data_IF_346294782102
#
_entry.id   IF_346294782102
#
_cell.length_a   1.000
_cell.length_b   1.000
_cell.length_c   1.000
_cell.angle_alpha   90.00
_cell.angle_beta   90.00
_cell.angle_gamma   90.00
#
_symmetry.space_group_name_H-M   'P 1'
#
loop_
_entity.id
_entity.type
_entity.pdbx_description
1 polymer ?
#
# COMPACT_ATOMS: atom_id res chain seq x y z
N UNK A 1 10.02 -82.25 10.76
CA UNK A 1 9.36 -83.30 11.66
C UNK A 1 7.62 -82.32 10.95
N UNK A 2 6.93 -83.01 10.57
CA UNK A 2 5.57 -83.28 9.57
C UNK A 2 5.01 -81.64 10.10
N UNK A 3 4.54 -81.37 8.56
CA UNK A 3 3.17 -81.37 8.29
C UNK A 3 1.98 -80.54 8.36
N UNK A 4 1.41 -79.69 7.97
CA UNK A 4 0.09 -79.45 8.17
C UNK A 4 -0.33 -78.72 7.16
N UNK A 5 -0.94 -79.22 5.92
CA UNK A 5 -1.75 -78.51 5.06
C UNK A 5 -2.82 -78.53 5.36
N UNK A 6 -3.70 -76.84 4.84
CA UNK A 6 -4.59 -76.52 5.18
C UNK A 6 -5.18 -75.66 3.84
N UNK A 7 -5.96 -76.00 2.71
CA UNK A 7 -6.60 -76.03 1.65
C UNK A 7 -7.80 -74.73 2.17
N UNK A 8 -8.11 -73.94 1.03
CA UNK A 8 -10.03 -73.81 1.14
C UNK A 8 -10.80 -72.72 1.51
N UNK A 9 -11.23 -71.71 1.22
CA UNK A 9 -12.18 -71.92 0.14
C UNK A 9 -12.39 -70.23 -0.42
N UNK A 10 -12.44 -69.83 -1.90
CA UNK A 10 -13.40 -68.94 -2.38
C UNK A 10 -14.63 -68.86 -2.02
N UNK A 11 -14.89 -67.62 -1.71
CA UNK A 11 -16.31 -66.95 -1.85
C UNK A 11 -16.17 -65.80 -2.47
N UNK A 12 -17.12 -65.23 -3.40
CA UNK A 12 -16.88 -64.44 -4.25
C UNK A 12 -18.20 -63.61 -3.87
N UNK A 13 -17.63 -62.67 -3.45
CA UNK A 13 -19.63 -61.76 -3.45
C UNK A 13 -19.25 -60.35 -4.12
N UNK A 14 -20.07 -60.55 -5.44
CA UNK A 14 -20.19 -59.32 -6.25
C UNK A 14 -21.06 -58.37 -4.92
N UNK A 15 -20.38 -57.27 -4.89
CA UNK A 15 -21.25 -56.52 -3.80
C UNK A 15 -21.37 -55.19 -4.65
N UNK A 16 -22.77 -55.02 -5.52
CA UNK A 16 -22.86 -54.03 -6.40
C UNK A 16 -22.55 -52.71 -5.56
N UNK A 17 -21.57 -51.61 -5.68
CA UNK A 17 -22.29 -50.23 -5.38
C UNK A 17 -22.39 -49.14 -5.86
N UNK A 18 -23.95 -49.03 -6.00
CA UNK A 18 -24.56 -48.18 -6.59
C UNK A 18 -24.34 -46.73 -6.06
N UNK A 19 -23.23 -46.22 -6.73
CA UNK A 19 -22.41 -44.87 -6.59
C UNK A 19 -23.76 -43.99 -6.90
N UNK A 20 -24.19 -43.30 -5.76
CA UNK A 20 -25.37 -42.08 -5.96
C UNK A 20 -24.30 -40.77 -5.94
N UNK A 21 -23.96 -40.43 -7.56
CA UNK A 21 -23.76 -39.17 -7.53
C UNK A 21 -24.31 -38.00 -7.34
N UNK A 22 -24.43 -37.40 -6.15
CA UNK A 22 -25.24 -36.38 -6.13
C UNK A 22 -24.85 -35.18 -6.60
N UNK A 23 -25.13 -34.52 -7.21
CA UNK A 23 -25.15 -33.28 -8.12
C UNK A 23 -24.22 -32.08 -7.18
N UNK A 24 -23.66 -32.08 -6.66
CA UNK A 24 -23.36 -30.66 -5.42
C UNK A 24 -23.47 -29.63 -6.33
N UNK A 25 -24.64 -28.84 -6.65
CA UNK A 25 -24.78 -27.80 -7.09
C UNK A 25 -24.60 -26.70 -6.18
N UNK A 26 -23.45 -26.07 -5.87
CA UNK A 26 -22.88 -25.04 -5.36
C UNK A 26 -23.34 -24.10 -6.04
N UNK A 27 -24.48 -22.88 -5.07
CA UNK A 27 -24.80 -21.71 -5.51
C UNK A 27 -23.99 -20.16 -4.98
N UNK A 28 -23.51 -19.92 -5.67
CA UNK A 28 -22.93 -18.57 -5.05
C UNK A 28 -21.17 -18.73 -6.13
N UNK A 29 -21.40 -18.36 -6.72
CA UNK A 29 -20.32 -17.45 -7.13
C UNK A 29 -19.97 -16.50 -6.12
N UNK A 30 -18.57 -16.94 -5.17
CA UNK A 30 -17.86 -16.11 -4.52
C UNK A 30 -17.06 -15.48 -6.11
N UNK A 31 -17.76 -14.25 -6.58
CA UNK A 31 -17.11 -13.42 -7.04
C UNK A 31 -15.89 -12.80 -6.53
N UNK A 32 -14.72 -13.61 -6.00
CA UNK A 32 -13.53 -12.74 -6.03
C UNK A 32 -13.20 -11.39 -7.10
N UNK A 33 -13.67 -10.40 -6.40
CA UNK A 33 -13.60 -9.53 -6.55
C UNK A 33 -11.55 -9.44 -6.31
N UNK A 34 -11.38 -9.92 -7.30
CA UNK A 34 -9.59 -9.34 -7.92
C UNK A 34 -9.54 -8.33 -7.29
N UNK A 35 -9.49 -7.52 -6.70
CA UNK A 35 -9.31 -5.96 -6.09
C UNK A 35 -7.90 -5.85 -7.63
N UNK A 36 -8.33 -5.25 -8.46
CA UNK A 36 -7.27 -4.91 -9.14
C UNK A 36 -6.48 -4.07 -9.22
N UNK A 37 -5.09 -4.30 -8.35
CA UNK A 37 -4.43 -3.49 -8.04
C UNK A 37 -4.03 -2.65 -9.29
N UNK A 38 -4.97 -1.34 -8.74
CA UNK A 38 -4.25 -0.18 -9.95
C UNK A 38 -3.00 0.33 -9.90
N UNK A 39 -2.06 0.29 -10.58
CA UNK A 39 -0.78 1.12 -10.50
C UNK A 39 -1.08 2.37 -10.08
N UNK A 40 -0.47 3.00 -8.98
CA UNK A 40 -1.20 4.29 -8.48
C UNK A 40 -0.59 5.51 -9.31
N UNK A 41 0.58 4.66 -10.07
CA UNK A 41 1.75 5.58 -10.90
C UNK A 41 0.96 5.79 -12.36
N UNK A 42 0.65 6.91 -13.01
CA UNK A 42 0.58 6.99 -14.24
C UNK A 42 1.67 6.69 -15.44
N UNK A 43 1.76 6.36 -17.09
CA UNK A 43 2.94 5.89 -17.85
C UNK A 43 3.95 7.29 -17.78
N UNK A 44 3.52 8.43 -17.60
CA UNK A 44 4.28 9.60 -17.41
C UNK A 44 4.86 9.85 -16.17
N UNK A 45 4.70 9.23 -15.24
CA UNK A 45 5.15 9.46 -13.54
C UNK A 45 6.39 8.15 -13.59
N UNK A 46 5.70 7.06 -14.29
CA UNK A 46 6.75 5.91 -14.64
C UNK A 46 8.00 6.17 -15.26
N UNK A 47 7.64 6.71 -16.55
CA UNK A 47 8.65 7.18 -17.34
C UNK A 47 9.43 8.10 -16.51
N UNK A 48 9.61 9.76 -15.78
CA UNK A 48 9.93 10.25 -15.01
C UNK A 48 11.01 9.71 -13.97
N UNK A 49 10.42 8.59 -13.21
CA UNK A 49 11.00 7.69 -12.29
C UNK A 49 11.96 7.22 -13.00
N UNK A 50 11.82 6.54 -14.00
CA UNK A 50 13.01 5.90 -15.36
C UNK A 50 14.11 6.93 -15.53
N UNK A 51 13.76 7.69 -16.01
CA UNK A 51 14.58 8.90 -16.24
C UNK A 51 15.31 9.27 -14.62
N UNK A 52 15.32 9.58 -13.96
CA UNK A 52 15.84 9.71 -12.48
C UNK A 52 16.29 8.81 -11.71
N UNK A 53 16.40 7.45 -12.18
CA UNK A 53 17.03 6.41 -11.70
C UNK A 53 18.13 6.26 -10.76
N UNK A 54 18.74 6.86 -11.44
CA UNK A 54 20.55 6.92 -11.02
C UNK A 54 20.43 8.71 -9.88
N UNK A 55 19.68 9.11 -10.05
CA UNK A 55 19.88 10.61 -9.31
C UNK A 55 18.52 10.55 -7.91
N UNK A 56 19.50 10.19 -6.57
CA UNK A 56 18.22 9.80 -5.48
C UNK A 56 17.43 11.16 -5.79
N UNK A 57 18.10 12.71 -5.44
CA UNK A 57 17.53 13.87 -5.43
C UNK A 57 16.26 13.93 -6.22
N UNK A 58 16.47 13.72 -7.14
CA UNK A 58 15.48 13.95 -8.29
C UNK A 58 14.40 12.84 -7.96
N UNK A 59 14.67 11.83 -7.87
CA UNK A 59 13.86 10.48 -7.92
C UNK A 59 12.96 10.84 -6.54
N UNK A 60 13.52 11.14 -5.42
CA UNK A 60 12.77 10.95 -4.44
C UNK A 60 11.70 12.62 -4.42
N UNK A 61 12.19 13.35 -4.70
CA UNK A 61 11.37 14.88 -5.20
C UNK A 61 10.20 14.35 -5.85
N UNK A 62 10.30 13.65 -7.05
CA UNK A 62 9.59 12.85 -7.82
C UNK A 62 8.20 12.51 -6.95
N UNK A 63 8.45 11.46 -6.07
CA UNK A 63 7.46 10.43 -5.39
C UNK A 63 6.58 11.89 -4.38
N UNK A 64 7.79 12.62 -3.97
CA UNK A 64 7.41 14.11 -3.25
C UNK A 64 5.91 14.68 -3.57
N UNK A 65 6.19 14.82 -4.82
CA UNK A 65 5.26 15.79 -5.90
C UNK A 65 4.16 14.89 -6.48
N UNK A 66 4.17 13.81 -6.30
CA UNK A 66 3.47 13.08 -7.06
C UNK A 66 2.46 12.87 -5.73
N UNK A 67 2.93 12.60 -4.63
CA UNK A 67 2.33 12.51 -3.01
C UNK A 67 1.04 13.79 -3.05
N UNK A 68 1.44 14.36 -3.49
CA UNK A 68 1.39 16.37 -3.01
C UNK A 68 -0.17 16.17 -4.31
N UNK A 69 0.11 15.84 -5.59
CA UNK A 69 -0.18 15.86 -6.53
C UNK A 69 -2.05 15.15 -6.28
N UNK A 70 -1.82 13.77 -5.55
CA UNK A 70 -2.90 12.74 -5.10
C UNK A 70 -3.48 13.59 -4.00
N UNK A 71 -2.84 14.19 -3.30
CA UNK A 71 -3.32 15.21 -2.37
C UNK A 71 -3.96 16.15 -2.23
N UNK A 72 -3.40 17.05 -3.25
CA UNK A 72 -5.05 18.37 -4.42
C UNK A 72 -5.69 17.76 -4.61
N UNK A 73 -5.80 16.57 -5.67
CA UNK A 73 -6.79 16.31 -6.31
C UNK A 73 -7.74 15.91 -4.87
N UNK A 74 -7.32 15.29 -4.02
CA UNK A 74 -8.58 14.88 -2.85
C UNK A 74 -9.37 15.93 -2.57
N UNK A 75 -8.12 16.95 -2.41
CA UNK A 75 -8.79 18.03 -1.83
C UNK A 75 -9.75 19.19 -2.83
N UNK A 76 -9.18 19.27 -4.19
CA UNK A 76 -10.25 19.51 -5.07
C UNK A 76 -11.64 18.66 -4.96
N UNK A 77 -11.66 17.75 -5.41
CA UNK A 77 -12.64 17.10 -5.34
C UNK A 77 -13.67 17.03 -4.24
N UNK A 78 -13.73 17.14 -2.88
CA UNK A 78 -14.08 17.08 -1.83
C UNK A 78 -14.45 18.97 -2.11
N UNK A 79 -13.60 19.53 -2.57
CA UNK A 79 -14.46 20.93 -2.59
C UNK A 79 -15.81 21.49 -3.40
N UNK A 80 -15.39 20.60 -4.60
CA UNK A 80 -16.63 20.56 -5.40
C UNK A 80 -18.02 19.88 -4.82
N UNK A 81 -18.62 21.13 -4.57
CA UNK A 81 -20.15 20.13 -4.72
C UNK A 81 -21.48 19.68 -5.53
N UNK A 82 -20.37 19.10 -6.91
CA UNK A 82 -21.21 18.63 -7.58
C UNK A 82 -20.56 17.12 -7.71
N UNK A 83 -19.41 17.40 -7.06
CA UNK A 83 -19.10 15.88 -7.29
C UNK A 83 -20.57 14.68 -6.82
N UNK A 84 -20.10 13.27 -7.68
CA UNK A 84 -21.49 12.38 -7.20
C UNK A 84 -20.45 11.36 -6.73
N UNK A 85 -20.68 10.77 -5.47
CA UNK A 85 -20.07 9.73 -5.30
C UNK A 85 -19.08 9.67 -4.44
N UNK A 86 -18.77 10.87 -3.90
CA UNK A 86 -17.79 11.76 -2.62
C UNK A 86 -16.69 11.07 -2.06
N UNK A 87 -17.70 10.01 -1.00
CA UNK A 87 -17.47 8.71 -0.07
C UNK A 87 -16.73 7.99 -1.11
N UNK A 88 -17.16 7.28 -1.59
CA UNK A 88 -16.35 6.73 -3.16
C UNK A 88 -14.80 6.91 -3.59
N UNK A 89 -15.00 8.12 -4.26
CA UNK A 89 -13.98 8.95 -4.63
C UNK A 89 -13.27 8.90 -3.73
N UNK A 90 -13.33 9.41 -2.12
CA UNK A 90 -12.00 9.92 -1.12
C UNK A 90 -11.46 8.91 -0.40
N UNK A 91 -12.35 7.44 -0.91
CA UNK A 91 -11.72 5.99 -0.57
C UNK A 91 -10.41 5.64 -1.63
N UNK A 92 -10.88 5.84 -2.79
CA UNK A 92 -9.45 5.85 -4.02
C UNK A 92 -9.06 6.54 -3.49
N UNK A 93 -9.04 7.95 -4.13
CA UNK A 93 -7.97 8.89 -3.96
C UNK A 93 -7.18 9.14 -2.57
N UNK A 94 -7.51 8.46 -1.32
CA UNK A 94 -6.38 7.77 -0.48
C UNK A 94 -5.90 6.76 -0.16
N UNK A 95 -6.52 5.78 -0.73
CA UNK A 95 -5.36 4.82 -1.77
C UNK A 95 -4.88 5.19 -2.34
N UNK A 96 -4.54 6.09 -3.38
CA UNK A 96 -3.99 6.44 -4.54
C UNK A 96 -2.80 7.19 -3.92
N UNK A 97 -3.07 8.22 -2.76
CA UNK A 97 -2.44 8.60 -2.32
C UNK A 97 -1.51 7.59 -1.16
N UNK A 98 -1.64 6.82 -0.53
CA UNK A 98 -0.92 6.02 0.17
C UNK A 98 0.10 4.98 -0.54
N UNK A 99 -0.57 4.73 -1.62
CA UNK A 99 0.75 3.61 -2.68
C UNK A 99 1.25 4.24 -3.16
N UNK A 100 1.05 6.02 -3.29
CA UNK A 100 2.44 6.63 -3.69
C UNK A 100 3.75 6.48 -2.60
N UNK A 101 3.01 7.28 -1.76
CA UNK A 101 3.72 7.62 -0.54
C UNK A 101 4.55 6.03 0.63
N UNK A 102 3.58 5.17 -0.07
CA UNK A 102 4.90 3.95 0.46
C UNK A 102 5.70 3.57 -0.55
N UNK A 103 5.82 4.11 -1.84
CA UNK A 103 6.83 4.22 -2.80
C UNK A 103 7.82 4.85 -2.04
N UNK A 104 7.47 5.98 -1.77
CA UNK A 104 8.66 7.38 -1.23
C UNK A 104 8.64 6.74 0.29
N UNK A 105 8.58 5.95 1.20
CA UNK A 105 9.25 5.35 1.93
C UNK A 105 10.21 4.42 1.70
N UNK A 106 10.10 3.74 1.15
CA UNK A 106 10.56 1.97 0.62
C UNK A 106 12.05 2.72 -0.05
N UNK A 107 11.77 3.83 -1.19
CA UNK A 107 12.99 4.58 -1.76
C UNK A 107 13.70 5.19 -1.10
N UNK A 108 13.16 5.67 0.71
CA UNK A 108 13.95 6.46 1.10
C UNK A 108 14.81 5.49 2.04
N UNK A 109 14.14 4.39 2.27
CA UNK A 109 14.43 3.10 3.43
C UNK A 109 16.21 2.74 2.05
N UNK A 110 15.76 2.43 0.93
CA UNK A 110 17.06 1.76 -0.20
C UNK A 110 18.14 2.92 -0.48
N UNK A 111 17.91 4.04 -0.62
CA UNK A 111 18.62 4.66 -0.49
C UNK A 111 19.40 5.13 0.91
N UNK A 112 19.17 5.40 1.86
CA UNK A 112 19.56 5.11 3.39
C UNK A 112 20.53 3.83 3.88
N UNK A 113 20.02 2.74 3.29
CA UNK A 113 20.74 1.11 3.22
C UNK A 113 21.93 1.50 2.27
N UNK A 114 21.79 2.19 0.62
CA UNK A 114 22.89 2.60 0.18
C UNK A 114 24.20 3.55 0.41
N UNK A 115 23.55 3.67 1.54
CA UNK A 115 24.75 4.94 2.13
C UNK A 115 24.83 6.79 1.06
N UNK A 116 23.67 6.98 0.29
CA UNK A 116 23.47 7.55 -0.50
C UNK A 116 23.03 9.24 0.65
N UNK A 117 23.68 10.18 -0.23
CA UNK A 117 23.49 11.02 0.33
C UNK A 117 22.46 12.07 -0.05
N UNK A 118 21.13 11.50 0.88
CA UNK A 118 19.72 11.76 0.33
C UNK A 118 19.53 13.19 1.60
N UNK A 119 20.47 14.03 2.00
CA UNK A 119 19.92 15.17 3.19
C UNK A 119 18.88 16.05 2.20
N UNK A 120 19.58 16.45 1.27
CA UNK A 120 18.13 17.81 0.44
C UNK A 120 16.87 17.26 0.24
N UNK A 121 17.17 15.48 -0.45
CA UNK A 121 15.64 14.98 -0.45
C UNK A 121 14.75 14.96 0.58
N UNK A 122 15.48 14.51 1.83
CA UNK A 122 14.84 14.19 3.27
C UNK A 122 13.80 15.74 3.81
N UNK A 123 14.83 16.63 3.30
CA UNK A 123 14.30 18.08 3.59
C UNK A 123 12.77 18.08 3.66
N UNK A 124 12.91 17.84 2.19
CA UNK A 124 11.79 18.73 1.23
C UNK A 124 10.53 17.63 1.56
N UNK A 125 11.40 16.17 2.01
CA UNK A 125 9.82 15.17 2.40
C UNK A 125 9.16 15.42 3.65
N UNK A 126 10.47 15.43 4.33
CA UNK A 126 9.41 16.41 6.17
C UNK A 126 8.50 17.60 6.09
N UNK A 127 8.85 18.51 4.94
CA UNK A 127 7.87 19.17 4.60
C UNK A 127 6.98 19.25 4.21
N UNK A 128 6.92 17.95 3.28
CA UNK A 128 5.78 17.54 3.08
C UNK A 128 4.80 16.96 3.93
N UNK A 129 5.65 15.83 4.67
CA UNK A 129 4.97 14.53 5.62
C UNK A 129 4.31 15.99 6.80
N UNK A 130 5.02 17.48 6.88
CA UNK A 130 3.96 18.20 7.61
C UNK A 130 2.54 18.83 7.17
N UNK A 131 2.31 18.90 5.83
CA UNK A 131 1.65 19.17 4.90
C UNK A 131 0.61 18.05 4.63
N UNK A 132 0.78 17.10 4.80
CA UNK A 132 0.14 15.39 4.64
C UNK A 132 -0.77 15.42 5.69
N UNK A 133 -0.11 15.73 7.07
CA UNK A 133 -0.43 15.23 8.49
C UNK A 133 -1.79 16.33 8.73
N UNK A 134 -1.77 17.94 7.86
CA UNK A 134 -2.56 18.87 8.10
C UNK A 134 -3.54 18.62 7.61
N UNK A 135 -3.45 17.98 5.75
CA UNK A 135 -4.69 17.74 5.04
C UNK A 135 -5.50 16.63 5.56
N UNK A 136 -4.95 15.53 6.04
CA UNK A 136 -5.32 14.21 6.13
C UNK A 136 -6.06 14.62 7.85
N UNK A 137 -5.66 15.29 8.89
CA UNK A 137 -6.44 16.17 10.15
C UNK A 137 -7.67 16.76 9.97
N UNK A 138 -7.31 17.60 8.39
CA UNK A 138 -8.71 18.35 8.43
C UNK A 138 -9.87 17.56 7.74
N UNK A 139 -9.12 16.07 6.60
CA UNK A 139 -10.06 15.64 6.08
C UNK A 139 -10.41 14.75 7.57
N UNK A 140 -10.36 14.44 8.20
CA UNK A 140 -10.72 13.50 9.19
C UNK A 140 -11.87 14.81 10.26
N UNK A 141 -11.52 16.22 10.66
CA UNK A 141 -12.47 16.93 10.87
C UNK A 141 -13.79 17.53 10.16
N UNK A 142 -13.64 17.70 8.91
CA UNK A 142 -14.43 17.14 7.94
C UNK A 142 -15.55 16.00 7.94
N UNK A 143 -15.01 15.31 8.28
CA UNK A 143 -15.61 13.67 8.34
C UNK A 143 -16.76 13.85 9.65
N UNK A 144 -16.17 14.07 10.86
CA UNK A 144 -17.04 14.12 11.94
C UNK A 144 -18.36 15.17 11.90
N UNK A 145 -18.53 15.99 10.52
CA UNK A 145 -19.35 16.46 10.33
C UNK A 145 -20.55 15.21 9.20
N UNK A 146 -20.13 14.47 8.65
CA UNK A 146 -20.80 13.62 7.57
C UNK A 146 -20.89 12.11 7.78
N UNK A 147 -20.96 11.74 9.95
CA UNK A 147 -20.32 10.61 9.73
C UNK A 147 -20.88 9.45 9.18
N UNK A 148 -22.09 9.54 8.12
CA UNK A 148 -22.62 8.46 7.17
C UNK A 148 -21.71 8.59 6.00
N UNK A 149 -21.42 9.49 5.44
CA UNK A 149 -20.46 9.48 4.49
C UNK A 149 -19.13 9.05 4.25
N UNK A 150 -18.60 9.45 5.76
CA UNK A 150 -16.89 9.00 6.19
C UNK A 150 -17.38 7.63 6.48
N UNK A 151 -18.13 6.99 6.98
CA UNK A 151 -18.21 5.01 6.87
C UNK A 151 -17.21 4.43 5.77
N UNK A 152 -17.27 5.41 4.78
CA UNK A 152 -17.09 4.23 3.38
C UNK A 152 -15.45 4.63 3.29
N UNK A 153 -14.96 5.76 3.97
CA UNK A 153 -13.43 5.56 3.49
C UNK A 153 -12.86 5.79 4.81
N UNK A 154 -13.42 5.54 6.43
CA UNK A 154 -12.85 5.73 7.74
C UNK A 154 -11.66 5.07 7.84
N UNK A 155 -11.97 3.71 7.63
CA UNK A 155 -10.72 2.83 7.66
C UNK A 155 -9.32 3.50 6.92
N UNK A 156 -9.45 3.72 5.94
CA UNK A 156 -8.37 4.11 4.81
C UNK A 156 -7.91 5.46 5.30
N UNK A 157 -8.48 6.80 5.68
CA UNK A 157 -8.33 7.78 6.35
C UNK A 157 -7.36 7.65 8.11
N UNK A 158 -8.13 6.82 8.49
CA UNK A 158 -7.03 6.48 9.90
C UNK A 158 -5.81 5.97 9.38
N UNK A 159 -5.67 4.88 8.21
CA UNK A 159 -4.73 4.27 7.87
C UNK A 159 -3.70 5.42 7.58
N UNK A 160 -4.10 6.02 6.52
CA UNK A 160 -3.46 7.33 6.17
C UNK A 160 -2.70 8.10 7.09
N UNK A 161 -3.47 8.11 8.33
CA UNK A 161 -2.98 9.33 9.04
C UNK A 161 -1.80 8.61 10.00
N UNK A 162 -2.40 7.55 10.39
CA UNK A 162 -1.41 6.70 11.12
C UNK A 162 0.27 6.29 10.38
N UNK A 163 0.02 5.92 8.83
CA UNK A 163 1.08 6.00 8.04
C UNK A 163 1.80 6.83 7.84
N UNK A 164 1.39 8.25 7.85
CA UNK A 164 2.09 9.61 7.70
C UNK A 164 2.65 9.80 8.80
N UNK A 165 2.02 9.80 10.08
CA UNK A 165 2.19 9.79 11.48
C UNK A 165 3.90 9.32 11.87
N UNK A 166 3.62 7.83 11.71
CA UNK A 166 5.03 7.30 11.60
C UNK A 166 5.92 7.32 10.58
N UNK A 167 5.58 7.71 9.30
CA UNK A 167 6.76 8.02 8.45
C UNK A 167 7.22 9.34 8.91
N UNK A 168 6.93 10.10 9.10
CA UNK A 168 7.37 11.45 9.42
C UNK A 168 8.41 11.67 10.50
N UNK A 169 7.81 10.70 11.56
CA UNK A 169 9.31 10.58 12.82
C UNK A 169 10.27 9.95 12.32
N UNK A 170 9.74 8.40 11.63
CA UNK A 170 11.12 8.34 10.58
C UNK A 170 11.94 8.92 9.75
N UNK A 171 11.22 9.84 8.89
CA UNK A 171 12.17 10.83 8.24
C UNK A 171 13.09 11.73 8.95
N UNK A 172 12.21 12.16 10.07
CA UNK A 172 13.57 13.18 10.81
C UNK A 172 14.04 12.42 11.38
N UNK A 173 13.89 11.54 12.14
CA UNK A 173 15.09 10.64 12.61
C UNK A 173 16.34 9.90 11.38
N UNK A 174 15.53 9.61 10.44
CA UNK A 174 17.00 9.58 9.13
C UNK A 174 17.47 10.54 9.02
N UNK A 175 16.92 11.58 8.74
CA UNK A 175 17.41 13.13 8.44
C UNK A 175 18.73 13.24 9.41
N UNK A 176 18.24 12.69 10.91
CA UNK A 176 19.64 13.22 11.73
C UNK A 176 20.49 12.17 11.89
N UNK A 177 20.12 11.07 11.39
CA UNK A 177 21.15 9.63 10.85
C UNK A 177 21.97 10.06 10.08
N UNK A 178 21.31 10.33 9.00
CA UNK A 178 21.67 10.48 7.75
C UNK A 178 23.30 11.92 7.67
N UNK A 179 22.69 13.36 8.15
CA UNK A 179 23.68 14.39 9.16
C UNK A 179 24.73 14.06 9.52
N UNK A 180 24.82 12.62 10.44
CA UNK A 180 25.85 12.13 11.84
C UNK A 180 26.58 11.92 10.30
N UNK A 181 26.13 10.90 9.62
CA UNK A 181 26.96 9.94 8.94
C UNK A 181 27.91 10.46 8.15
N UNK A 182 27.03 11.63 7.32
CA UNK A 182 27.92 12.16 6.28
C UNK A 182 28.91 13.60 6.78
N UNK A 183 28.86 14.23 8.10
CA UNK A 183 29.86 14.48 9.47
C UNK A 183 30.92 14.03 9.57
N UNK A 184 30.64 12.68 10.10
CA UNK A 184 31.98 11.72 10.17
C UNK A 184 32.76 11.40 8.77
N UNK A 185 32.36 10.70 7.73
CA UNK A 185 32.64 10.72 6.27
C UNK A 185 33.39 12.24 6.06
N UNK A 186 32.98 12.94 6.35
CA UNK A 186 33.59 14.28 5.72
C UNK A 186 35.41 14.24 6.60
N UNK A 187 35.16 14.13 7.74
CA UNK A 187 36.34 13.79 9.09
C UNK A 187 37.34 12.95 8.26
N UNK A 188 36.94 12.04 7.75
CA UNK A 188 37.95 10.80 7.32
C UNK A 188 38.30 10.93 6.33
N UNK A 189 38.23 11.82 5.43
CA UNK A 189 39.06 12.48 4.28
C UNK A 189 40.06 13.20 4.16
#
# INVERSE_FOLDING_TARGET
MIMGRGRERRRTILGLALLLSLPFSVPGGFRLWAQQHRDPLNPLEIDQLRDAMLDPDTRLKLYVKFSRDRMTKLIQMRGNPKTTDRALQTHDMLEDFLAVYDELNDNVEMYVGRKDDIRKPLKAIIDADTEFQSNLRALKDSANTNAEEAKQYEFTLTDALDTVDSSADDHRKTAAEVEEYMKKKKKQK
#
